data_IF_831557641954
#
_entry.id   IF_831557641954
#
_cell.length_a   1.000
_cell.length_b   1.000
_cell.length_c   1.000
_cell.angle_alpha   90.00
_cell.angle_beta   90.00
_cell.angle_gamma   90.00
#
_symmetry.space_group_name_H-M   'P 1'
#
loop_
_entity.id
_entity.type
_entity.pdbx_description
1 polymer ?
#
# COMPACT_ATOMS: atom_id res chain seq x y z
N UNK A 1 -11.55 -2.34 7.73
CA UNK A 1 -10.44 -3.30 8.17
C UNK A 1 -10.28 -3.77 9.33
N UNK A 2 -10.34 -3.31 10.60
CA UNK A 2 -10.28 -4.03 11.71
C UNK A 2 -11.85 -4.70 11.92
N UNK A 3 -13.11 -4.29 11.71
CA UNK A 3 -14.52 -4.89 11.64
C UNK A 3 -13.86 -6.56 11.28
N UNK A 4 -13.51 -6.56 10.32
CA UNK A 4 -13.20 -7.74 9.79
C UNK A 4 -12.08 -8.84 9.89
N UNK A 5 -11.02 -7.87 10.41
CA UNK A 5 -9.35 -8.84 10.80
C UNK A 5 -9.41 -8.58 12.02
N UNK A 6 -10.37 -7.96 13.15
CA UNK A 6 -9.83 -7.95 14.40
C UNK A 6 -9.00 -7.44 14.93
N UNK A 7 -7.48 -6.86 14.36
CA UNK A 7 -6.59 -6.02 14.63
C UNK A 7 -6.19 -5.15 12.75
N UNK A 8 -5.84 -4.30 12.94
CA UNK A 8 -5.13 -3.34 12.08
C UNK A 8 -3.36 -3.79 12.03
N UNK A 9 -2.38 -4.43 13.31
CA UNK A 9 -1.29 -4.33 13.73
C UNK A 9 -0.84 -5.73 12.57
N UNK A 10 0.23 -5.40 11.22
CA UNK A 10 1.14 -6.35 11.00
C UNK A 10 0.68 -6.93 9.99
N UNK A 11 -0.72 -6.50 9.06
CA UNK A 11 -1.46 -6.61 8.37
C UNK A 11 -0.64 -6.76 6.73
N UNK A 12 -0.50 -7.61 5.99
CA UNK A 12 -0.68 -7.97 4.63
C UNK A 12 -1.45 -6.73 4.12
N UNK A 13 -1.29 -5.97 2.99
CA UNK A 13 -2.70 -5.36 2.40
C UNK A 13 -2.33 -5.15 0.71
N UNK A 14 -3.12 -5.73 0.26
CA UNK A 14 -2.54 -5.92 -1.44
C UNK A 14 -3.31 -4.93 -1.91
N UNK A 15 -3.14 -3.95 -2.53
CA UNK A 15 -3.86 -2.66 -2.71
C UNK A 15 -3.76 -2.90 -4.89
N UNK A 16 -5.11 -3.22 -5.56
CA UNK A 16 -5.02 -3.46 -7.00
C UNK A 16 -5.95 -2.14 -8.08
N UNK A 17 -4.94 -2.11 -8.58
CA UNK A 17 -5.95 -0.89 -10.15
C UNK A 17 -5.15 0.42 -9.40
N UNK A 18 -5.26 1.85 -9.83
CA UNK A 18 -5.35 2.75 -10.12
C UNK A 18 -3.96 3.31 -8.55
N UNK A 19 -3.04 3.11 -8.81
CA UNK A 19 -2.56 3.89 -7.68
C UNK A 19 -1.62 4.90 -7.93
N UNK A 20 -1.76 5.57 -9.37
CA UNK A 20 -1.01 6.81 -9.78
C UNK A 20 -2.38 8.02 -9.10
N UNK A 21 -3.25 7.88 -9.62
CA UNK A 21 -4.11 9.13 -9.05
C UNK A 21 -5.09 8.47 -7.71
N UNK A 22 -4.95 7.47 -7.53
CA UNK A 22 -6.21 6.74 -6.33
C UNK A 22 -5.73 7.55 -4.82
N UNK A 23 -6.51 8.46 -4.55
CA UNK A 23 -5.97 9.56 -3.38
C UNK A 23 -6.31 8.49 -2.14
N UNK A 24 -7.70 7.93 -2.26
CA UNK A 24 -8.39 7.24 -1.12
C UNK A 24 -6.86 6.30 -1.15
N UNK A 25 -6.11 5.05 -1.99
CA UNK A 25 -4.99 4.57 -1.96
C UNK A 25 -4.26 5.17 -0.98
N UNK A 26 -3.33 6.60 -1.08
CA UNK A 26 -2.83 7.35 -0.56
C UNK A 26 -2.80 7.17 0.93
N UNK A 27 -3.94 7.88 0.98
CA UNK A 27 -4.43 7.93 2.40
C UNK A 27 -4.83 6.54 3.30
N UNK A 28 -5.05 5.90 2.43
CA UNK A 28 -5.05 4.00 2.99
C UNK A 28 -3.48 3.45 3.27
N UNK A 29 -2.30 4.24 2.76
CA UNK A 29 -0.96 3.65 3.02
C UNK A 29 -0.68 4.72 4.06
N UNK A 30 -1.13 5.65 4.28
CA UNK A 30 -0.31 6.94 5.38
C UNK A 30 -1.28 6.34 6.68
N UNK A 31 -2.42 5.98 6.46
CA UNK A 31 -3.05 5.63 7.97
C UNK A 31 -2.67 4.64 8.42
N UNK A 32 -2.53 3.35 7.89
CA UNK A 32 -1.48 2.15 8.33
C UNK A 32 -0.66 1.77 8.34
N UNK A 33 0.15 3.15 8.07
CA UNK A 33 1.76 3.13 8.36
C UNK A 33 2.00 2.77 9.79
N UNK A 34 1.04 3.04 10.72
CA UNK A 34 0.92 3.34 11.87
C UNK A 34 1.23 1.78 12.48
N UNK A 35 1.15 0.64 11.75
CA UNK A 35 0.45 -0.49 12.46
C UNK A 35 1.67 -1.59 11.60
N UNK A 36 2.77 -1.11 11.60
CA UNK A 36 3.83 -2.28 10.80
C UNK A 36 3.01 -3.27 9.98
N UNK A 37 2.56 -2.55 8.75
CA UNK A 37 1.62 -2.94 7.76
C UNK A 37 2.97 -4.00 6.60
N UNK A 38 2.80 -4.69 5.83
CA UNK A 38 3.27 -4.81 4.37
C UNK A 38 2.53 -4.73 3.31
N UNK A 39 2.96 -4.15 2.60
CA UNK A 39 1.96 -3.71 1.10
C UNK A 39 2.58 -4.46 -0.12
N UNK A 40 1.04 -4.75 -0.49
CA UNK A 40 1.44 -5.50 -2.49
C UNK A 40 0.66 -4.23 -3.23
N UNK A 41 1.23 -4.20 -4.33
CA UNK A 41 1.28 -2.70 -4.88
C UNK A 41 0.65 -3.86 -6.42
N UNK A 42 -0.25 -3.80 -7.04
CA UNK A 42 -0.60 -4.61 -8.01
C UNK A 42 -1.59 -3.75 -8.49
N UNK A 43 -0.61 -2.98 -10.36
CA UNK A 43 -1.11 -2.40 -11.40
C UNK A 43 -0.67 -2.07 -12.67
N UNK A 44 -0.84 -2.42 -13.65
CA UNK A 44 -0.72 -1.55 -14.72
C UNK A 44 1.07 -0.98 -15.04
N UNK A 45 2.16 -0.84 -15.80
CA UNK A 45 2.90 0.12 -15.64
C UNK A 45 2.49 1.90 -15.61
N UNK A 46 1.70 1.75 -16.27
CA UNK A 46 0.67 2.82 -16.47
C UNK A 46 0.11 3.73 -15.41
N UNK A 47 -0.01 3.03 -13.99
CA UNK A 47 -0.71 3.12 -12.83
C UNK A 47 -0.19 3.06 -11.82
N UNK A 48 1.31 2.97 -11.54
CA UNK A 48 2.22 1.99 -10.59
C UNK A 48 1.60 3.20 -9.65
N UNK A 49 2.41 2.97 -8.12
CA UNK A 49 2.48 3.83 -7.14
C UNK A 49 3.19 4.84 -7.52
N UNK A 50 3.14 5.92 -7.02
CA UNK A 50 3.98 7.15 -7.18
C UNK A 50 5.40 6.91 -6.00
N UNK A 51 6.79 7.49 -6.94
CA UNK A 51 7.53 6.99 -6.19
C UNK A 51 8.07 7.43 -4.54
N UNK A 52 7.61 8.77 -4.23
CA UNK A 52 7.04 9.71 -3.16
C UNK A 52 6.30 8.37 -2.20
N UNK A 53 5.78 7.44 -2.86
CA UNK A 53 5.06 6.14 -1.76
C UNK A 53 5.89 5.31 -1.20
N UNK A 54 6.94 4.79 -1.96
CA UNK A 54 7.88 4.26 -1.95
C UNK A 54 9.07 4.51 -0.99
N UNK A 55 9.31 5.86 -1.41
CA UNK A 55 10.22 6.50 -0.01
C UNK A 55 9.51 6.22 1.05
N UNK A 56 8.08 7.05 0.87
CA UNK A 56 8.11 7.10 2.34
C UNK A 56 7.93 5.90 2.84
N UNK A 57 7.27 4.17 2.43
CA UNK A 57 7.32 2.82 3.13
C UNK A 57 9.12 2.95 3.37
N UNK A 58 10.10 3.51 2.81
CA UNK A 58 11.53 2.57 2.95
C UNK A 58 11.94 3.82 4.44
N UNK A 59 11.58 4.80 4.17
CA UNK A 59 11.40 5.53 5.36
C UNK A 59 11.16 5.19 6.75
N UNK A 60 9.98 4.09 6.76
CA UNK A 60 9.44 4.22 8.09
C UNK A 60 9.67 2.53 8.14
N UNK A 61 10.48 1.94 7.17
CA UNK A 61 10.77 0.57 7.56
C UNK A 61 9.66 -0.32 7.00
N UNK A 62 8.53 0.05 5.88
CA UNK A 62 7.28 -0.80 5.67
C UNK A 62 7.88 -1.60 4.68
N UNK A 63 7.46 -2.81 4.73
CA UNK A 63 8.00 -4.17 3.35
C UNK A 63 7.08 -3.78 2.54
N UNK A 64 7.39 -4.06 1.18
CA UNK A 64 6.50 -3.52 0.37
C UNK A 64 7.11 -4.23 -0.97
N UNK A 65 6.19 -4.80 -2.16
CA UNK A 65 6.13 -5.16 -3.33
C UNK A 65 5.40 -4.87 -4.46
N UNK A 66 5.92 -5.03 -5.94
CA UNK A 66 5.10 -4.12 -6.97
C UNK A 66 4.73 -5.45 -7.74
N UNK A 67 3.79 -5.79 -8.33
CA UNK A 67 3.22 -6.63 -9.28
C UNK A 67 2.65 -5.85 -10.59
N UNK A 68 2.62 -6.26 -11.48
CA UNK A 68 2.18 -6.15 -12.47
C UNK A 68 1.00 -7.17 -14.01
N UNK A 69 1.68 -8.23 -13.30
CA UNK A 69 0.84 -8.87 -14.26
C UNK A 69 -0.21 -9.75 -12.82
N UNK A 70 -1.21 -10.04 -13.58
CA UNK A 70 -2.85 -10.15 -12.52
C UNK A 70 -2.86 -11.84 -12.75
#
# INVERSE_FOLDING_TARGET
IYETQGTLENLTVTIVGDLKYGRAVHSLIQGLSHFSPTFNFVAPEELHIPDKYKVFCDQKQIAYNEFTDF
#
